data_IF_956153471447
#
_entry.id   IF_956153471447
#
_cell.length_a   1.000
_cell.length_b   1.000
_cell.length_c   1.000
_cell.angle_alpha   90.00
_cell.angle_beta   90.00
_cell.angle_gamma   90.00
#
_symmetry.space_group_name_H-M   'P 1'
#
loop_
_entity.id
_entity.type
_entity.pdbx_description
1 polymer ?
#
# COMPACT_ATOMS: atom_id res chain seq x y z
N UNK A 1 18.78 -4.19 -13.69
CA UNK A 1 18.84 -5.76 -14.28
C UNK A 1 17.26 -5.71 -13.76
N UNK A 2 16.49 -6.12 -14.90
CA UNK A 2 14.77 -6.68 -14.71
C UNK A 2 14.60 -7.96 -14.63
N UNK A 3 13.97 -8.19 -13.13
CA UNK A 3 13.52 -9.80 -12.90
C UNK A 3 11.87 -10.05 -13.86
N UNK A 4 11.60 -10.98 -13.37
CA UNK A 4 10.23 -11.75 -13.46
C UNK A 4 9.24 -11.87 -12.68
N UNK A 5 7.89 -12.01 -12.75
CA UNK A 5 6.99 -12.21 -12.06
C UNK A 5 6.69 -13.28 -12.97
N UNK A 6 5.58 -14.76 -11.82
CA UNK A 6 4.91 -15.74 -12.44
C UNK A 6 3.61 -16.33 -11.71
N UNK A 7 3.40 -16.99 -11.58
CA UNK A 7 2.63 -17.98 -10.97
C UNK A 7 3.31 -19.27 -10.77
N UNK A 8 3.23 -19.60 -9.22
CA UNK A 8 3.69 -21.11 -9.11
C UNK A 8 2.97 -22.41 -8.68
N UNK A 9 3.40 -22.90 -9.36
CA UNK A 9 2.21 -24.24 -9.52
C UNK A 9 2.81 -25.58 -8.80
N UNK A 10 3.92 -25.71 -8.26
CA UNK A 10 4.68 -26.42 -7.62
C UNK A 10 5.63 -26.14 -7.07
N UNK A 11 6.72 -26.61 -5.87
CA UNK A 11 7.68 -26.25 -5.21
C UNK A 11 8.47 -27.55 -4.67
N UNK A 12 9.19 -27.91 -5.36
CA UNK A 12 10.33 -29.28 -6.06
C UNK A 12 11.44 -28.45 -4.83
N UNK A 13 11.52 -27.86 -4.16
CA UNK A 13 12.86 -27.50 -3.06
C UNK A 13 13.08 -28.97 -1.81
N UNK A 14 14.00 -29.88 -2.21
CA UNK A 14 14.44 -30.42 -1.38
C UNK A 14 14.08 -29.96 0.00
N UNK A 15 13.67 -30.74 1.08
CA UNK A 15 13.37 -30.69 2.34
C UNK A 15 12.29 -29.55 2.96
N UNK A 16 11.57 -28.84 1.77
CA UNK A 16 10.67 -27.98 2.15
C UNK A 16 9.19 -28.62 2.68
N UNK A 17 9.11 -27.88 3.76
CA UNK A 17 7.83 -28.77 4.32
C UNK A 17 6.52 -27.92 3.50
N UNK A 18 5.53 -28.56 3.01
CA UNK A 18 4.31 -28.07 2.56
C UNK A 18 4.03 -27.53 0.73
N UNK A 19 3.39 -27.66 0.09
CA UNK A 19 3.71 -26.70 -1.40
C UNK A 19 3.06 -25.14 -0.77
N UNK A 20 4.45 -25.01 -0.65
CA UNK A 20 4.83 -23.30 -0.32
C UNK A 20 3.98 -22.37 -1.68
N UNK A 21 3.70 -22.80 -3.02
CA UNK A 21 2.92 -22.23 -3.99
C UNK A 21 1.46 -22.19 -3.50
N UNK A 22 0.80 -23.04 -2.77
CA UNK A 22 -0.59 -22.77 -2.38
C UNK A 22 -0.84 -21.73 -1.47
N UNK A 23 -0.31 -21.22 -0.26
CA UNK A 23 -0.13 -20.23 0.51
C UNK A 23 0.20 -18.85 -0.01
N UNK A 24 1.70 -18.80 -1.05
CA UNK A 24 2.41 -18.04 -1.88
C UNK A 24 2.41 -18.32 -3.35
N UNK A 25 0.97 -18.23 -3.97
CA UNK A 25 1.21 -18.66 -5.29
C UNK A 25 1.94 -17.32 -6.52
N UNK A 26 2.05 -16.00 -6.39
CA UNK A 26 2.83 -15.49 -6.97
C UNK A 26 4.74 -15.93 -6.63
N UNK A 27 5.21 -15.86 -7.78
CA UNK A 27 6.97 -16.00 -7.26
C UNK A 27 7.28 -14.97 -8.34
N UNK A 28 8.48 -14.53 -7.36
CA UNK A 28 9.28 -13.33 -8.24
C UNK A 28 11.06 -13.85 -8.27
N UNK A 29 11.04 -13.90 -9.03
CA UNK A 29 12.52 -13.94 -9.62
C UNK A 29 13.89 -12.75 -10.67
N UNK A 30 15.01 -13.28 -10.21
CA UNK A 30 16.11 -12.79 -11.11
C UNK A 30 17.47 -13.12 -10.51
N UNK A 31 18.38 -12.73 -11.62
CA UNK A 31 19.66 -13.26 -11.75
C UNK A 31 20.60 -12.63 -10.85
N UNK A 32 21.67 -13.03 -9.87
CA UNK A 32 22.82 -12.49 -9.51
C UNK A 32 23.99 -13.22 -10.06
N UNK A 33 24.96 -12.40 -9.98
CA UNK A 33 26.39 -12.70 -10.77
C UNK A 33 26.50 -14.25 -10.72
N UNK A 34 25.91 -14.94 -9.07
CA UNK A 34 26.21 -16.03 -9.47
C UNK A 34 25.45 -17.18 -9.43
N UNK A 35 23.78 -16.52 -8.45
CA UNK A 35 22.69 -17.65 -8.77
C UNK A 35 21.41 -16.77 -9.03
N UNK A 36 20.49 -18.05 -9.18
CA UNK A 36 19.17 -17.26 -9.13
C UNK A 36 18.60 -17.27 -7.86
N UNK A 37 17.50 -16.17 -8.01
CA UNK A 37 16.83 -16.19 -6.59
C UNK A 37 15.58 -16.18 -7.11
N UNK A 38 14.40 -16.66 -6.09
CA UNK A 38 13.39 -16.78 -6.12
C UNK A 38 13.14 -15.94 -4.57
N UNK A 39 12.01 -15.11 -4.83
CA UNK A 39 10.89 -14.66 -3.91
C UNK A 39 9.35 -15.42 -3.50
N UNK A 40 8.85 -15.80 -2.69
CA UNK A 40 7.33 -16.13 -2.77
C UNK A 40 6.70 -15.06 -2.46
N UNK A 41 5.40 -14.70 -3.13
CA UNK A 41 4.92 -13.98 -2.67
C UNK A 41 3.05 -14.58 -2.56
N UNK A 42 2.20 -13.73 -1.50
CA UNK A 42 1.07 -13.78 -1.76
C UNK A 42 0.12 -12.85 -2.66
N UNK A 43 -1.01 -13.67 -2.88
CA UNK A 43 -2.40 -12.93 -3.38
C UNK A 43 -3.20 -12.22 -2.61
N UNK A 44 -3.35 -12.18 -1.53
CA UNK A 44 -4.43 -12.05 -0.66
C UNK A 44 -3.79 -10.70 0.50
N UNK A 45 -5.12 -10.17 1.23
CA UNK A 45 -4.53 -8.84 1.56
C UNK A 45 -3.76 -7.81 1.04
N UNK A 46 -2.35 -7.41 1.54
CA UNK A 46 -1.30 -7.06 1.08
C UNK A 46 -0.68 -7.36 0.05
N UNK A 47 -0.67 -8.36 -0.39
CA UNK A 47 -0.06 -9.14 -1.58
C UNK A 47 1.32 -9.49 -0.67
N UNK A 48 1.93 -9.77 0.33
CA UNK A 48 3.12 -9.45 0.63
C UNK A 48 3.87 -10.32 0.23
N UNK A 49 5.13 -10.10 0.16
CA UNK A 49 6.42 -11.15 -0.50
C UNK A 49 7.34 -11.74 0.49
N UNK A 50 7.34 -12.85 0.79
CA UNK A 50 7.94 -13.26 2.00
C UNK A 50 9.93 -13.71 1.84
N UNK A 51 10.32 -12.27 1.89
CA UNK A 51 11.76 -12.07 1.44
C UNK A 51 12.34 -13.18 2.56
N UNK A 52 12.12 -14.01 3.96
CA UNK A 52 12.54 -14.81 4.58
C UNK A 52 12.47 -16.06 3.89
N UNK A 53 11.45 -16.81 3.03
CA UNK A 53 11.37 -17.38 2.23
C UNK A 53 12.11 -17.62 0.42
N UNK A 54 13.24 -17.11 0.83
CA UNK A 54 13.94 -16.97 -0.67
C UNK A 54 14.27 -18.17 -0.76
N UNK A 55 14.52 -18.90 -2.27
CA UNK A 55 15.31 -19.98 -3.00
C UNK A 55 16.52 -19.20 -3.69
N UNK A 56 17.73 -20.14 -3.23
CA UNK A 56 18.79 -19.69 -4.77
C UNK A 56 19.03 -21.12 -5.46
N UNK A 57 19.82 -20.77 -6.20
CA UNK A 57 20.68 -22.00 -7.12
C UNK A 57 21.45 -21.50 -7.70
N UNK A 58 22.36 -21.93 -8.35
CA UNK A 58 23.71 -21.25 -9.03
C UNK A 58 23.34 -21.79 -10.53
N UNK A 59 23.22 -20.18 -11.15
CA UNK A 59 23.06 -19.67 -12.26
C UNK A 59 23.28 -20.88 -13.31
N UNK A 60 22.28 -21.51 -13.97
CA UNK A 60 22.68 -22.25 -15.11
C UNK A 60 21.46 -22.43 -16.02
N UNK A 61 22.03 -22.23 -16.98
CA UNK A 61 20.64 -21.85 -18.06
C UNK A 61 20.44 -20.53 -18.06
N UNK A 62 19.01 -20.48 -18.53
CA UNK A 62 18.23 -19.36 -18.23
C UNK A 62 17.33 -18.89 -16.99
N UNK A 63 16.83 -17.82 -16.52
CA UNK A 63 16.52 -17.77 -15.30
C UNK A 63 14.71 -18.36 -15.69
N UNK A 64 14.48 -18.10 -16.78
CA UNK A 64 12.99 -18.61 -17.18
C UNK A 64 13.08 -20.32 -16.72
N UNK A 65 14.03 -21.32 -17.70
CA UNK A 65 14.12 -22.30 -18.27
C UNK A 65 13.94 -22.49 -16.13
N UNK A 66 14.80 -22.22 -15.47
CA UNK A 66 14.87 -22.47 -13.94
C UNK A 66 13.70 -22.45 -13.17
N UNK A 67 12.97 -20.97 -13.34
CA UNK A 67 11.86 -21.14 -12.85
C UNK A 67 10.51 -21.94 -13.31
N UNK A 68 10.53 -22.35 -14.57
CA UNK A 68 9.80 -23.07 -14.81
C UNK A 68 10.27 -24.59 -14.31
N UNK A 69 11.18 -25.27 -14.21
CA UNK A 69 11.52 -26.07 -13.63
C UNK A 69 11.55 -26.66 -12.06
N UNK A 70 11.60 -25.61 -11.61
CA UNK A 70 11.69 -25.38 -9.95
C UNK A 70 10.51 -25.48 -9.41
N UNK A 71 10.00 -24.01 -10.02
CA UNK A 71 8.21 -23.61 -9.49
C UNK A 71 7.63 -23.54 -10.39
N UNK A 72 7.17 -24.23 -11.73
CA UNK A 72 6.41 -24.75 -12.57
C UNK A 72 5.57 -23.35 -12.37
N UNK A 73 7.04 -21.88 -12.99
CA UNK A 73 6.35 -21.03 -13.66
C UNK A 73 5.55 -20.91 -14.63
N UNK A 74 4.56 -20.49 -14.82
CA UNK A 74 3.31 -19.89 -15.26
C UNK A 74 3.19 -18.40 -15.76
N UNK A 75 2.04 -18.16 -16.68
CA UNK A 75 2.12 -16.00 -16.81
C UNK A 75 3.15 -15.50 -16.50
N UNK A 76 4.59 -15.86 -17.22
CA UNK A 76 5.44 -15.07 -16.80
C UNK A 76 5.52 -13.98 -17.75
N UNK A 77 6.08 -12.54 -16.68
CA UNK A 77 6.18 -11.41 -17.14
C UNK A 77 7.39 -10.50 -16.77
N UNK A 78 7.73 -9.54 -17.13
CA UNK A 78 8.39 -9.08 -16.70
C UNK A 78 8.24 -7.92 -15.65
N UNK A 79 9.31 -7.55 -14.43
CA UNK A 79 9.07 -6.81 -13.52
C UNK A 79 9.65 -5.16 -14.47
N UNK A 80 8.47 -4.52 -14.35
CA UNK A 80 8.23 -3.16 -14.29
C UNK A 80 9.19 -2.27 -13.19
N UNK A 81 9.74 -2.54 -12.57
CA UNK A 81 10.72 -1.80 -11.64
C UNK A 81 12.01 -2.86 -11.24
N UNK A 82 13.13 -1.99 -11.53
CA UNK A 82 14.46 -2.54 -11.67
C UNK A 82 14.62 -3.53 -10.02
N UNK A 83 15.19 -4.30 -10.13
CA UNK A 83 15.25 -4.93 -8.44
C UNK A 83 16.48 -4.26 -7.98
N UNK A 84 16.26 -3.78 -6.32
CA UNK A 84 16.60 -3.13 -5.27
C UNK A 84 16.38 -1.65 -5.88
N UNK A 85 15.27 -1.32 -6.70
CA UNK A 85 14.61 0.00 -6.57
C UNK A 85 13.52 -0.12 -5.77
N UNK A 86 13.10 1.13 -5.12
CA UNK A 86 12.11 2.20 -4.55
C UNK A 86 11.81 3.15 -5.14
N UNK A 87 10.35 4.34 -4.90
CA UNK A 87 10.10 5.20 -4.83
C UNK A 87 9.95 5.74 -3.32
N UNK A 88 10.56 6.91 -3.59
CA UNK A 88 10.09 7.84 -2.15
C UNK A 88 9.01 7.82 -2.08
N UNK A 89 8.23 8.02 -0.86
CA UNK A 89 7.19 7.92 -0.51
C UNK A 89 6.20 7.51 -0.73
N UNK A 90 6.52 6.26 -1.61
CA UNK A 90 5.21 5.17 -2.26
C UNK A 90 5.47 3.86 -1.94
N UNK A 91 4.60 3.16 -1.08
CA UNK A 91 4.54 1.94 -0.60
C UNK A 91 4.04 1.01 -1.64
N UNK A 92 4.99 -0.31 -1.81
CA UNK A 92 4.71 -1.42 -2.64
C UNK A 92 4.94 -2.30 -1.88
N UNK A 93 4.25 -3.80 -1.93
CA UNK A 93 4.46 -4.99 -1.45
C UNK A 93 6.22 -5.52 -1.68
N UNK A 94 6.38 -6.52 -0.57
CA UNK A 94 8.18 -6.58 0.37
C UNK A 94 8.54 -6.02 1.08
N UNK A 95 8.24 -4.54 1.24
CA UNK A 95 8.56 -3.54 2.46
C UNK A 95 7.50 -4.02 3.54
N UNK A 96 7.99 -5.32 3.98
CA UNK A 96 7.70 -5.55 5.31
C UNK A 96 7.79 -5.04 6.85
N UNK A 97 9.37 -5.30 6.61
CA UNK A 97 10.22 -4.34 8.04
C UNK A 97 10.07 -3.51 8.57
N UNK A 98 10.11 -2.44 9.48
CA UNK A 98 9.93 -1.08 9.75
C UNK A 98 11.13 0.03 9.38
N UNK A 99 12.86 -0.80 9.46
CA UNK A 99 13.45 -0.66 9.06
C UNK A 99 13.83 -0.22 7.59
N UNK A 100 13.40 -1.07 6.61
CA UNK A 100 13.57 -1.64 5.51
C UNK A 100 12.51 -0.29 4.83
N UNK A 101 11.29 -0.21 5.38
CA UNK A 101 10.09 0.92 5.17
C UNK A 101 10.74 2.15 4.92
N UNK A 102 11.42 2.34 6.03
CA UNK A 102 11.74 3.21 6.48
C UNK A 102 12.95 3.83 5.92
N UNK A 103 13.59 2.94 5.24
CA UNK A 103 15.12 3.64 4.43
C UNK A 103 14.74 3.45 3.57
N UNK A 104 13.69 2.55 2.45
CA UNK A 104 13.44 2.58 0.84
C UNK A 104 12.16 3.48 0.53
N UNK A 105 11.19 4.40 1.75
CA UNK A 105 10.54 5.01 1.45
C UNK A 105 11.23 6.27 1.72
N UNK A 106 12.18 6.54 2.32
CA UNK A 106 13.00 7.90 2.96
C UNK A 106 11.80 8.76 3.57
N UNK A 107 11.79 8.00 4.74
CA UNK A 107 10.38 8.35 5.77
C UNK A 107 10.83 9.46 6.95
N UNK A 108 10.50 10.63 6.83
CA UNK A 108 10.24 11.72 8.02
C UNK A 108 9.52 10.97 9.15
N UNK A 109 10.27 10.80 10.19
CA UNK A 109 9.38 9.79 11.27
C UNK A 109 8.63 10.99 11.88
N UNK A 110 9.32 12.31 11.80
CA UNK A 110 8.01 13.27 12.79
C UNK A 110 6.75 13.53 11.77
N UNK A 111 6.94 13.29 10.70
CA UNK A 111 5.48 14.07 9.33
C UNK A 111 5.11 12.33 9.71
N UNK A 112 5.68 11.01 9.82
CA UNK A 112 4.69 9.91 10.25
C UNK A 112 4.37 10.19 11.65
N UNK A 113 4.72 10.05 12.92
CA UNK A 113 4.14 10.63 13.91
C UNK A 113 3.21 11.37 13.96
N UNK A 114 3.48 12.64 12.95
CA UNK A 114 1.82 13.25 12.89
C UNK A 114 1.03 12.75 12.79
N UNK A 115 1.26 12.42 11.56
CA UNK A 115 0.21 11.28 10.81
C UNK A 115 -0.81 10.67 11.44
N UNK A 116 -0.03 9.68 11.93
CA UNK A 116 -0.61 8.55 12.96
C UNK A 116 -1.64 9.35 14.19
N UNK A 117 -0.33 10.08 14.98
CA UNK A 117 -1.71 11.09 15.79
C UNK A 117 -2.95 11.88 15.31
N UNK A 118 -3.32 12.06 13.92
CA UNK A 118 -4.18 12.97 13.33
C UNK A 118 -4.88 11.59 12.82
N UNK A 119 -4.24 10.62 12.80
CA UNK A 119 -5.24 8.94 12.46
C UNK A 119 -6.17 8.66 13.21
N UNK A 120 -5.09 8.72 14.54
CA UNK A 120 -5.73 8.34 15.90
C UNK A 120 -7.31 9.02 16.45
N UNK A 121 -6.82 10.33 16.14
CA UNK A 121 -8.04 11.66 16.64
C UNK A 121 -9.39 11.10 15.65
N UNK A 122 -9.21 10.83 14.62
CA UNK A 122 -9.97 11.00 13.33
C UNK A 122 -10.65 9.93 13.66
N UNK A 123 -10.28 8.61 14.00
CA UNK A 123 -10.72 7.09 14.70
C UNK A 123 -11.33 6.98 15.75
N UNK A 124 -11.02 8.08 17.32
CA UNK A 124 -12.18 8.31 17.91
C UNK A 124 -12.94 8.78 17.80
N UNK A 125 -13.00 10.02 17.16
CA UNK A 125 -14.52 11.07 16.59
C UNK A 125 -14.84 9.91 15.53
N UNK A 126 -14.57 9.00 14.85
CA UNK A 126 -15.81 8.42 14.10
C UNK A 126 -16.24 7.20 15.19
N UNK A 127 -15.29 6.54 16.24
CA UNK A 127 -15.99 5.86 17.66
C UNK A 127 -17.61 6.72 17.86
N UNK A 128 -17.12 8.31 18.53
CA UNK A 128 -17.92 8.61 19.36
C UNK A 128 -19.26 8.76 18.23
N UNK A 129 -19.10 9.07 16.79
CA UNK A 129 -20.38 9.07 16.00
C UNK A 129 -21.26 7.94 15.91
N UNK A 130 -20.35 6.57 16.03
CA UNK A 130 -21.33 5.44 16.32
C UNK A 130 -21.26 4.99 17.40
N UNK A 131 -21.34 5.32 18.47
CA UNK A 131 -22.09 5.46 19.75
C UNK A 131 -23.71 6.00 19.89
N UNK A 132 -24.22 6.41 19.10
CA UNK A 132 -25.73 6.86 18.65
C UNK A 132 -26.20 7.10 17.02
N UNK A 133 -25.07 6.45 16.00
CA UNK A 133 -25.29 6.39 14.21
C UNK A 133 -25.05 4.68 14.37
N UNK A 134 -25.54 4.19 13.94
CA UNK A 134 -25.00 2.60 13.81
C UNK A 134 -24.70 2.64 12.00
N UNK A 135 -23.62 2.50 12.30
CA UNK A 135 -22.68 1.99 11.00
C UNK A 135 -23.54 0.88 9.99
N UNK A 136 -24.80 1.09 9.75
CA UNK A 136 -25.60 0.68 8.63
C UNK A 136 -25.79 0.75 7.49
N UNK A 137 -27.02 0.53 6.49
CA UNK A 137 -27.34 1.35 4.69
C UNK A 137 -28.29 2.66 5.75
N UNK A 138 -28.79 2.55 6.97
CA UNK A 138 -29.96 3.70 7.45
C UNK A 138 -28.80 4.87 8.02
N UNK A 139 -28.47 4.17 9.03
CA UNK A 139 -27.24 5.12 9.23
C UNK A 139 -26.15 5.92 8.73
N UNK A 140 -25.93 5.46 7.52
CA UNK A 140 -25.14 5.88 6.46
C UNK A 140 -25.59 7.21 6.08
N UNK A 141 -26.74 7.26 5.82
CA UNK A 141 -27.62 8.07 5.48
C UNK A 141 -27.75 9.72 6.13
N UNK A 142 -27.26 9.40 7.75
CA UNK A 142 -27.74 10.41 8.76
C UNK A 142 -26.45 11.39 8.78
N UNK A 143 -27.12 12.79 8.51
CA UNK A 143 -25.80 13.93 8.48
C UNK A 143 -26.24 14.55 9.93
N UNK A 144 -25.02 15.59 9.66
CA UNK A 144 -25.23 15.99 10.94
C UNK A 144 -24.19 17.12 11.66
N UNK A 145 -23.97 17.66 12.84
CA UNK A 145 -23.04 18.62 13.49
C UNK A 145 -22.00 17.97 13.68
N UNK A 146 -21.99 16.95 13.99
CA UNK A 146 -20.74 15.95 14.38
C UNK A 146 -19.91 15.17 13.07
N UNK A 147 -20.78 14.89 12.07
CA UNK A 147 -20.45 14.39 10.95
C UNK A 147 -19.69 15.33 10.16
N UNK A 148 -20.39 16.68 9.82
CA UNK A 148 -19.55 17.30 9.41
C UNK A 148 -18.46 18.16 9.82
N UNK A 149 -18.43 17.87 11.01
CA UNK A 149 -16.85 18.19 11.72
C UNK A 149 -15.93 17.61 11.65
N UNK A 150 -16.26 16.20 11.52
CA UNK A 150 -15.29 14.84 11.44
C UNK A 150 -14.96 14.36 9.69
N UNK A 151 -15.88 15.20 8.42
CA UNK A 151 -15.90 15.26 7.50
C UNK A 151 -14.74 16.45 7.07
N UNK A 152 -14.73 17.41 7.52
CA UNK A 152 -14.06 18.40 7.12
C UNK A 152 -12.53 18.02 7.81
N UNK A 153 -12.56 17.82 8.97
CA UNK A 153 -11.13 17.53 9.68
C UNK A 153 -10.58 16.34 8.65
N UNK A 154 -10.96 14.78 8.27
CA UNK A 154 -10.66 13.78 7.42
C UNK A 154 -10.20 14.19 5.80
N UNK A 155 -11.15 15.44 5.45
CA UNK A 155 -10.82 15.50 4.11
C UNK A 155 -9.36 16.97 3.72
N UNK A 156 -9.07 17.36 5.38
CA UNK A 156 -8.03 17.93 5.38
C UNK A 156 -6.69 17.45 5.65
N UNK A 157 -6.82 16.56 6.07
CA UNK A 157 -5.79 15.36 6.78
C UNK A 157 -5.49 14.72 5.30
N UNK A 158 -6.24 14.25 4.21
CA UNK A 158 -5.81 14.35 3.43
C UNK A 158 -5.90 15.25 2.12
N UNK A 159 -6.05 16.37 2.12
CA UNK A 159 -5.20 17.60 1.54
C UNK A 159 -3.49 17.77 2.05
N UNK A 160 -3.66 17.26 3.05
CA UNK A 160 -2.24 17.75 4.23
C UNK A 160 -1.37 16.81 3.56
N UNK A 161 -1.98 15.51 3.15
CA UNK A 161 -0.98 14.07 2.97
C UNK A 161 -0.67 14.87 1.60
N UNK A 162 -1.47 14.57 0.33
CA UNK A 162 -1.34 15.12 -1.23
C UNK A 162 -0.51 16.51 -1.03
N UNK A 163 -0.41 17.61 -0.04
CA UNK A 163 0.52 18.44 -0.58
C UNK A 163 1.76 18.31 -0.46
N UNK A 164 1.78 17.68 0.98
CA UNK A 164 3.12 17.08 1.77
C UNK A 164 4.21 16.09 0.23
N UNK A 165 3.53 15.41 -0.28
CA UNK A 165 3.67 14.64 -1.43
C UNK A 165 4.39 15.62 -3.10
N UNK A 166 2.98 16.37 -2.99
CA UNK A 166 3.90 16.83 -3.95
C UNK A 166 5.08 18.48 -3.57
N UNK A 167 5.15 18.29 -2.00
CA UNK A 167 6.07 19.51 -1.87
C UNK A 167 7.58 18.75 -1.94
N UNK A 168 8.34 17.52 -1.91
CA UNK A 168 8.87 16.56 -2.34
C UNK A 168 9.40 16.29 -3.50
N UNK A 169 8.30 16.27 -4.67
CA UNK A 169 8.82 16.07 -6.55
C UNK A 169 9.03 17.12 -6.74
N UNK A 170 8.84 18.41 -6.18
CA UNK A 170 9.43 20.19 -6.54
C UNK A 170 8.43 20.68 -7.79
N UNK A 171 7.72 19.37 -8.42
CA UNK A 171 6.44 20.14 -8.71
C UNK A 171 5.61 21.13 -8.36
N UNK A 172 6.07 22.19 -9.65
CA UNK A 172 4.59 23.32 -9.21
C UNK A 172 3.29 22.98 -9.47
N UNK A 173 2.23 23.67 -9.16
CA UNK A 173 0.81 23.84 -8.81
C UNK A 173 0.44 23.96 -10.57
N UNK A 174 -0.55 23.67 -11.01
CA UNK A 174 -0.81 24.16 -11.79
C UNK A 174 -1.46 25.25 -12.43
N UNK A 175 -1.89 25.92 -11.60
CA UNK A 175 -2.49 27.16 -11.62
C UNK A 175 -0.89 28.36 -11.29
N UNK A 176 0.11 27.85 -10.61
CA UNK A 176 1.36 28.64 -10.34
C UNK A 176 1.19 29.31 -9.46
N UNK A 177 -0.06 28.92 -8.01
CA UNK A 177 -0.08 29.33 -7.11
C UNK A 177 -0.45 28.06 -5.56
N UNK A 178 -1.38 27.36 -5.96
CA UNK A 178 -2.07 26.56 -4.77
C UNK A 178 -2.08 25.17 -5.77
N UNK A 179 -1.47 23.69 -5.36
CA UNK A 179 -2.07 22.80 -5.07
C UNK A 179 -3.46 22.47 -5.64
N UNK A 180 -4.17 22.20 -6.42
CA UNK A 180 -5.87 21.75 -6.48
C UNK A 180 -6.01 20.26 -6.40
N UNK A 181 -7.12 19.70 -6.69
CA UNK A 181 -7.82 18.74 -7.30
C UNK A 181 -7.37 18.14 -8.53
N UNK A 182 -7.13 19.43 -9.23
CA UNK A 182 -6.21 19.01 -10.68
C UNK A 182 -4.91 18.37 -10.65
N UNK A 183 -4.69 18.76 -9.67
CA UNK A 183 -3.05 18.34 -9.33
C UNK A 183 -2.92 17.03 -8.68
N UNK A 184 -3.77 16.55 -7.65
CA UNK A 184 -3.92 15.56 -6.61
C UNK A 184 -4.11 14.61 -7.52
N UNK A 185 -5.13 14.62 -8.38
CA UNK A 185 -5.61 13.60 -8.81
C UNK A 185 -4.53 12.59 -9.79
N UNK A 186 -3.09 13.27 -9.60
CA UNK A 186 -1.92 12.73 -10.78
C UNK A 186 -1.29 11.78 -9.59
N UNK A 187 -1.64 12.24 -8.18
CA UNK A 187 -1.01 10.87 -7.38
C UNK A 187 -1.91 9.60 -7.18
N UNK A 188 -3.42 9.82 -7.97
CA UNK A 188 -3.66 7.81 -7.93
C UNK A 188 -3.22 6.73 -8.62
N UNK A 189 -2.82 7.03 -9.99
CA UNK A 189 -1.47 5.67 -10.68
C UNK A 189 -0.16 5.82 -9.92
N UNK A 190 0.31 6.85 -9.22
CA UNK A 190 1.56 7.16 -8.98
C UNK A 190 2.13 6.60 -7.76
N UNK A 191 0.93 6.55 -6.72
CA UNK A 191 1.02 5.92 -5.66
C UNK A 191 0.13 4.52 -5.45
N UNK A 192 -0.47 4.17 -6.44
CA UNK A 192 -1.18 2.96 -6.76
C UNK A 192 -3.26 2.92 -5.89
N UNK A 193 -3.24 4.02 -5.53
CA UNK A 193 -4.27 4.44 -4.89
C UNK A 193 -6.00 3.73 -5.14
N UNK A 194 -5.97 2.96 -6.28
CA UNK A 194 -7.07 3.08 -7.22
C UNK A 194 -6.72 1.17 -6.43
N UNK A 195 -5.90 0.57 -5.92
CA UNK A 195 -5.89 -1.17 -5.61
C UNK A 195 -6.50 -1.09 -4.54
N UNK A 196 -6.20 0.24 -3.56
CA UNK A 196 -6.48 -0.42 -2.15
C UNK A 196 -7.99 -0.13 -1.60
N UNK A 197 -8.54 -1.46 -1.02
CA UNK A 197 -9.81 -1.88 -0.53
C UNK A 197 -9.49 -1.46 1.17
N UNK A 198 -11.15 -1.00 2.17
CA UNK A 198 -11.15 -1.21 2.90
C UNK A 198 -12.28 -1.55 3.71
N UNK A 199 -12.84 -2.61 4.55
CA UNK A 199 -13.38 -3.09 5.19
C UNK A 199 -13.75 -2.86 6.53
N UNK A 200 -14.90 -2.86 7.04
CA UNK A 200 -15.28 -2.55 8.40
C UNK A 200 -15.41 -3.49 8.95
N UNK A 201 -14.49 -4.54 9.77
CA UNK A 201 -14.57 -5.60 10.54
C UNK A 201 -16.16 -6.21 11.11
N UNK A 202 -16.37 -4.95 11.56
CA UNK A 202 -17.62 -5.46 12.52
C UNK A 202 -19.08 -4.92 12.32
N UNK A 203 -19.20 -4.05 11.21
CA UNK A 203 -20.49 -3.54 10.19
C UNK A 203 -20.60 -4.28 9.14
N UNK A 204 -21.73 -4.46 9.03
CA UNK A 204 -22.17 -4.94 7.17
C UNK A 204 -22.34 -3.73 6.46
N UNK A 205 -21.45 -3.30 6.31
CA UNK A 205 -21.43 -2.16 5.34
C UNK A 205 -20.42 -2.66 4.07
N UNK A 206 -20.80 -1.37 3.22
CA UNK A 206 -19.92 -1.51 1.76
C UNK A 206 -18.53 -1.37 2.00
N UNK A 207 -17.71 -2.69 1.17
CA UNK A 207 -16.21 -2.18 1.03
C UNK A 207 -16.24 -0.89 0.50
N UNK A 208 -14.89 0.17 1.22
CA UNK A 208 -14.58 0.79 0.75
C UNK A 208 -13.13 1.55 -0.32
N UNK A 209 -13.95 1.74 -1.05
CA UNK A 209 -12.41 2.19 -2.02
C UNK A 209 -12.34 3.79 -2.46
N UNK A 210 -12.30 4.18 -1.55
CA UNK A 210 -12.23 5.80 -1.57
C UNK A 210 -11.47 6.57 -3.12
N UNK A 211 -10.99 5.69 -3.69
CA UNK A 211 -10.23 6.57 -4.59
C UNK A 211 -10.19 6.00 -6.47
N UNK A 212 -11.26 4.90 -6.07
CA UNK A 212 -11.15 3.90 -7.52
C UNK A 212 -11.85 4.88 -8.59
N UNK A 213 -12.43 5.54 -8.13
CA UNK A 213 -13.36 6.41 -8.87
C UNK A 213 -12.69 8.08 -9.39
N UNK A 214 -11.88 8.19 -8.76
CA UNK A 214 -10.75 9.61 -8.84
C UNK A 214 -10.71 9.74 -10.42
N UNK A 215 -10.98 11.22 -11.02
CA UNK A 215 -11.08 11.29 -12.53
C UNK A 215 -10.65 12.48 -13.04
N UNK A 216 -9.83 12.76 -13.30
CA UNK A 216 -8.70 13.67 -14.30
C UNK A 216 -9.91 15.19 -14.89
N UNK A 217 -10.86 14.33 -15.11
CA UNK A 217 -12.02 15.24 -15.83
C UNK A 217 -12.74 15.78 -14.99
N UNK A 218 -13.17 15.44 -13.49
CA UNK A 218 -13.54 16.09 -12.51
C UNK A 218 -13.25 15.81 -11.26
N UNK A 219 -12.05 16.14 -10.76
CA UNK A 219 -11.19 15.17 -9.95
C UNK A 219 -11.65 15.74 -8.37
N UNK A 220 -12.50 17.08 -8.19
CA UNK A 220 -13.32 17.56 -7.10
C UNK A 220 -14.83 16.35 -7.37
N UNK A 221 -15.35 16.70 -7.95
CA UNK A 221 -16.68 15.97 -7.57
C UNK A 221 -16.69 14.28 -8.45
N UNK A 222 -15.59 13.69 -8.93
CA UNK A 222 -15.43 11.89 -9.43
C UNK A 222 -14.77 11.88 -7.55
N UNK A 223 -14.56 12.48 -6.51
CA UNK A 223 -14.78 12.22 -4.94
C UNK A 223 -15.64 12.35 -4.29
N UNK A 224 -17.04 11.63 -4.37
CA UNK A 224 -18.33 12.11 -3.26
C UNK A 224 -17.79 12.61 -2.56
N UNK A 225 -17.14 12.40 -1.08
CA UNK A 225 -16.82 12.70 0.08
C UNK A 225 -16.12 13.42 -0.43
N UNK A 226 -14.90 13.75 -0.79
CA UNK A 226 -14.50 15.16 -0.72
C UNK A 226 -15.33 16.82 -1.88
N UNK A 227 -16.48 15.89 -2.54
CA UNK A 227 -16.99 17.54 -3.15
C UNK A 227 -18.37 17.40 -2.22
N UNK A 228 -18.50 16.75 -1.37
CA UNK A 228 -19.48 16.70 -0.21
C UNK A 228 -18.52 17.58 1.04
N UNK A 229 -17.32 17.44 1.22
CA UNK A 229 -16.82 18.23 2.16
C UNK A 229 -16.86 19.88 1.89
N UNK A 230 -16.35 20.01 0.31
CA UNK A 230 -16.22 21.13 -0.62
C UNK A 230 -17.53 21.90 -0.26
N UNK A 231 -18.84 21.59 -0.91
CA UNK A 231 -20.41 21.84 -0.56
C UNK A 231 -20.27 22.19 0.52
N UNK A 232 -20.23 21.15 1.89
CA UNK A 232 -20.41 21.79 3.04
C UNK A 232 -19.74 23.07 3.67
N UNK A 233 -18.56 22.88 3.54
CA UNK A 233 -18.03 24.10 3.79
C UNK A 233 -17.99 25.16 3.27
N UNK A 234 -18.28 25.49 1.84
CA UNK A 234 -18.46 26.65 1.23
C UNK A 234 -19.93 27.28 1.06
N UNK A 235 -21.23 26.30 1.47
CA UNK A 235 -22.14 26.76 1.53
C UNK A 235 -22.94 25.30 2.36
N UNK A 236 -22.85 25.80 3.57
CA UNK A 236 -23.71 24.70 4.60
C UNK A 236 -24.79 25.18 4.60
N UNK A 237 -25.52 26.33 4.64
CA UNK A 237 -26.84 26.48 4.36
C UNK A 237 -27.78 25.21 3.16
N UNK A 238 -27.33 25.06 2.08
CA UNK A 238 -27.74 24.73 0.94
C UNK A 238 -27.80 22.83 0.93
N UNK A 239 -26.06 22.56 1.52
CA UNK A 239 -25.54 21.43 1.20
C UNK A 239 -25.57 20.48 2.40
N UNK A 240 -25.64 21.06 4.00
CA UNK A 240 -25.67 20.98 5.28
C UNK A 240 -25.89 18.81 4.92
N UNK A 241 -26.99 18.82 4.40
CA UNK A 241 -27.37 16.86 4.36
C UNK A 241 -26.16 15.83 3.70
N UNK A 242 -24.99 17.25 2.98
CA UNK A 242 -24.19 16.12 2.49
C UNK A 242 -23.07 15.48 3.13
N UNK A 243 -23.29 16.05 5.04
CA UNK A 243 -22.07 15.63 5.70
C UNK A 243 -22.68 14.20 6.25
N UNK A 244 -23.15 13.14 5.49
CA UNK A 244 -23.49 11.85 5.76
C UNK A 244 -22.37 11.08 6.54
N UNK A 245 -22.63 9.80 7.41
CA UNK A 245 -22.11 9.02 7.66
C UNK A 245 -20.83 8.50 6.84
N UNK A 246 -21.70 8.17 6.11
CA UNK A 246 -21.01 7.96 4.36
C UNK A 246 -20.00 8.25 4.05
N UNK A 247 -20.69 9.76 3.90
CA UNK A 247 -19.15 10.66 3.26
C UNK A 247 -18.02 10.92 4.79
N UNK A 248 -18.04 10.69 5.88
CA UNK A 248 -17.12 10.41 7.01
C UNK A 248 -16.49 9.37 6.83
N UNK A 249 -16.96 7.96 6.23
CA UNK A 249 -16.07 6.81 6.52
C UNK A 249 -15.53 6.74 5.13
N UNK A 250 -15.87 7.26 3.80
CA UNK A 250 -15.29 7.42 2.99
C UNK A 250 -13.98 8.08 3.45
N UNK A 251 -13.62 9.42 3.83
CA UNK A 251 -12.96 10.34 4.10
C UNK A 251 -12.09 9.81 5.32
N UNK A 252 -12.75 8.93 6.17
CA UNK A 252 -11.49 8.45 7.22
C UNK A 252 -10.79 7.20 5.96
N UNK A 253 -11.31 6.28 5.51
CA UNK A 253 -11.35 5.23 4.88
C UNK A 253 -9.57 5.91 4.14
N UNK A 254 -9.95 6.73 3.31
CA UNK A 254 -9.25 8.00 2.50
C UNK A 254 -7.86 8.09 3.00
N UNK A 255 -7.53 8.49 4.45
CA UNK A 255 -6.27 8.54 5.17
C UNK A 255 -6.00 7.15 5.36
N UNK A 256 -6.74 6.34 5.74
CA UNK A 256 -6.01 5.43 6.05
C UNK A 256 -4.95 4.73 4.67
N UNK A 257 -5.99 4.75 3.86
CA UNK A 257 -5.43 4.32 2.44
C UNK A 257 -4.09 5.71 1.80
N UNK A 258 -3.93 6.74 1.93
CA UNK A 258 -2.73 7.64 1.95
C UNK A 258 -2.17 7.07 2.79
N UNK A 259 -2.22 6.58 4.22
CA UNK A 259 -1.15 6.71 4.79
C UNK A 259 -0.23 5.15 4.72
N UNK A 260 -1.18 3.93 4.46
CA UNK A 260 -0.44 3.16 3.87
C UNK A 260 0.17 2.98 2.45
N UNK A 261 0.01 3.93 1.81
CA UNK A 261 0.52 4.26 0.11
C UNK A 261 1.95 5.19 0.48
N UNK A 262 1.76 5.56 1.81
CA UNK A 262 3.34 6.80 2.03
C UNK A 262 3.85 6.30 2.63
N UNK A 263 3.28 5.27 4.24
CA UNK A 263 4.39 5.24 4.71
C UNK A 263 4.49 3.40 5.40
N UNK A 264 3.65 3.10 3.91
CA UNK A 264 3.41 1.55 4.23
C UNK A 264 2.19 1.27 5.36
N UNK A 265 1.21 -0.22 5.29
CA UNK A 265 0.61 -0.45 6.39
C UNK A 265 1.13 -0.89 7.53
N UNK A 266 2.11 -1.81 7.38
CA UNK A 266 2.59 -2.44 8.98
C UNK A 266 2.82 -1.77 10.00
N UNK A 267 2.69 -0.35 9.94
CA UNK A 267 3.13 0.84 11.30
C UNK A 267 2.08 0.61 11.91
N UNK A 268 0.76 0.49 10.85
CA UNK A 268 -0.81 0.66 11.29
C UNK A 268 -0.87 -0.98 11.83
N UNK A 269 -0.64 -2.04 11.41
CA UNK A 269 -1.15 -3.61 11.35
C UNK A 269 -0.23 -3.99 12.85
N UNK A 270 1.18 -3.99 12.86
CA UNK A 270 2.09 -4.51 13.12
C UNK A 270 2.65 -3.89 14.81
N UNK A 271 2.57 -2.51 14.89
CA UNK A 271 2.96 -1.87 16.43
C UNK A 271 2.02 -2.24 17.34
N UNK A 272 2.76 -2.09 18.00
CA UNK A 272 2.17 -2.10 19.81
C UNK A 272 1.48 -0.92 20.56
N UNK A 273 0.40 -0.49 18.96
CA UNK A 273 0.06 0.96 19.52
C UNK A 273 -1.47 1.25 19.38
N UNK A 274 -1.95 2.28 20.34
CA UNK A 274 -3.85 2.24 20.63
C UNK A 274 -4.21 2.40 18.95
N UNK A 275 -3.44 3.21 18.39
CA UNK A 275 -3.78 3.15 16.70
C UNK A 275 -3.63 1.99 16.28
N UNK A 276 -2.62 1.59 16.55
CA UNK A 276 -2.47 -0.22 15.45
C UNK A 276 -3.68 -1.40 16.24
N UNK A 277 -3.97 -0.88 17.57
CA UNK A 277 -5.25 -1.71 18.40
C UNK A 277 -6.36 -1.59 17.91
N UNK A 278 -6.72 -0.09 17.31
CA UNK A 278 -7.66 0.32 16.71
C UNK A 278 -8.19 -0.32 15.53
N UNK A 279 -6.89 0.52 14.36
CA UNK A 279 -7.09 -0.25 13.09
C UNK A 279 -7.38 -2.02 12.81
N UNK A 280 -6.91 -2.81 14.11
CA UNK A 280 -6.23 -3.82 13.54
C UNK A 280 -8.27 -4.44 14.02
N UNK A 281 -8.55 -3.71 15.70
CA UNK A 281 -10.15 -4.06 15.53
C UNK A 281 -11.29 -3.96 14.73
N UNK A 282 -11.01 -2.61 14.12
CA UNK A 282 -12.39 -2.04 13.07
C UNK A 282 -12.08 -2.55 11.61
N UNK A 283 -11.08 -2.42 10.90
CA UNK A 283 -10.47 -2.65 9.65
C UNK A 283 -10.03 -3.96 9.23
N UNK A 284 -10.17 -4.15 8.20
CA UNK A 284 -9.23 -4.64 7.22
C UNK A 284 -8.43 -4.15 5.76
N UNK A 285 -7.31 -4.35 5.45
CA UNK A 285 -6.68 -3.49 4.78
C UNK A 285 -5.90 -4.37 3.78
N UNK A 286 -6.87 -4.34 2.11
CA UNK A 286 -6.41 -5.39 1.01
C UNK A 286 -6.14 -4.32 0.12
N UNK A 287 -5.79 -5.51 -0.79
CA UNK A 287 -4.76 -4.78 -2.34
C UNK A 287 -5.66 -5.79 -2.96
N UNK A 288 -6.49 -5.02 -4.03
CA UNK A 288 -7.15 -5.48 -4.90
C UNK A 288 -6.67 -5.67 -6.86
N UNK A 289 -6.88 -6.37 -7.75
CA UNK A 289 -6.02 -6.56 -8.59
C UNK A 289 -5.11 -5.51 -9.12
N UNK A 290 -4.11 -5.73 -7.70
CA UNK A 290 -2.57 -4.56 -7.87
C UNK A 290 -1.58 -5.50 -9.31
N UNK A 291 -0.77 -4.23 -9.51
CA UNK A 291 -0.12 -4.56 -10.56
C UNK A 291 0.99 -5.45 -9.53
N UNK A 292 1.63 -6.93 -9.92
CA UNK A 292 2.42 -7.36 -9.06
C UNK A 292 3.59 -6.94 -10.40
N UNK A 293 3.92 -6.68 -11.10
CA UNK A 293 4.78 -6.02 -11.70
C UNK A 293 5.65 -4.79 -11.37
N UNK A 294 4.90 -3.81 -10.40
CA UNK A 294 5.33 -2.67 -9.52
C UNK A 294 5.90 -2.94 -8.21
N UNK A 295 6.24 -4.47 -7.66
CA UNK A 295 6.68 -4.59 -6.22
C UNK A 295 7.94 -4.28 -6.40
N UNK A 296 8.35 -4.05 -5.05
CA UNK A 296 9.89 -3.67 -4.52
C UNK A 296 10.63 -5.13 -4.45
N UNK A 297 11.78 -5.62 -5.10
CA UNK A 297 12.47 -6.70 -4.90
C UNK A 297 13.57 -6.52 -4.62
N UNK A 298 14.00 -7.05 -3.58
CA UNK A 298 15.37 -6.56 -2.60
C UNK A 298 16.03 -7.40 -3.40
N UNK A 299 17.40 -6.55 -3.71
CA UNK A 299 18.73 -7.03 -4.17
C UNK A 299 19.38 -7.77 -2.87
N UNK A 300 19.61 -9.21 -3.11
CA UNK A 300 20.69 -9.67 -2.18
C UNK A 300 22.09 -9.38 -2.87
N UNK A 301 23.34 -9.64 -2.18
CA UNK A 301 24.68 -10.09 -2.67
C UNK A 301 25.02 -10.94 -1.66
N UNK A 302 25.26 -12.07 -2.30
CA UNK A 302 26.10 -13.48 -1.36
C UNK A 302 27.10 -13.85 -1.28
N UNK A 303 27.79 -14.38 -0.55
CA UNK A 303 29.49 -14.51 -0.26
C UNK A 303 29.58 -15.68 -1.62
N UNK A 304 31.43 -15.45 -1.85
CA UNK A 304 31.54 -16.40 -2.63
C UNK A 304 31.22 -18.07 -2.33
N UNK A 305 31.29 -18.24 -1.02
CA UNK A 305 30.90 -19.73 -0.46
C UNK A 305 30.05 -19.99 -0.62
N UNK A 306 28.73 -19.17 -1.00
CA UNK A 306 27.52 -19.21 -1.05
C UNK A 306 27.48 -20.78 -1.55
N UNK A 307 26.44 -21.87 -0.90
CA UNK A 307 26.35 -22.92 -1.29
C UNK A 307 25.40 -23.26 -2.98
N UNK A 308 25.88 -24.11 -3.79
CA UNK A 308 25.40 -23.79 -5.16
C UNK A 308 23.95 -25.25 -5.53
N UNK A 309 23.99 -25.37 -4.58
CA UNK A 309 22.56 -26.49 -4.58
C UNK A 309 21.08 -25.56 -4.41
N UNK A 310 20.42 -26.10 -5.04
CA UNK A 310 18.62 -25.11 -4.39
C UNK A 310 18.32 -25.55 -3.21
N UNK A 311 18.87 -24.20 -2.90
CA UNK A 311 17.94 -24.19 -1.17
C UNK A 311 17.00 -22.96 -0.83
N UNK A 312 16.31 -23.33 0.34
CA UNK A 312 15.38 -22.29 0.90
C UNK A 312 16.47 -21.38 1.97
N UNK A 313 16.45 -20.38 2.35
CA UNK A 313 16.79 -19.42 3.95
C UNK A 313 16.41 -18.27 3.67
N UNK A 314 16.93 -17.59 4.79
CA UNK A 314 16.37 -16.44 5.32
C UNK A 314 17.13 -14.76 4.90
N UNK A 315 17.77 -14.50 3.48
CA UNK A 315 18.91 -13.64 3.50
C UNK A 315 18.88 -12.47 4.25
N UNK A 316 17.94 -12.33 4.72
CA UNK A 316 17.66 -10.88 5.31
C UNK A 316 18.02 -11.28 7.19
N UNK A 317 17.44 -12.32 7.47
CA UNK A 317 18.29 -12.16 8.76
C UNK A 317 19.83 -12.95 8.87
N UNK A 318 20.32 -12.88 7.85
CA UNK A 318 21.33 -12.93 7.24
C UNK A 318 22.38 -12.15 7.13
N UNK A 319 21.52 -10.67 6.53
CA UNK A 319 22.49 -9.52 6.33
C UNK A 319 22.68 -9.45 4.79
N UNK A 320 22.14 -10.24 3.88
CA UNK A 320 22.59 -10.33 2.79
C UNK A 320 21.70 -9.40 2.11
N UNK A 321 21.25 -8.62 2.47
CA UNK A 321 20.18 -7.48 1.98
C UNK A 321 20.85 -6.64 1.45
N UNK A 322 21.29 -5.86 -0.19
CA UNK A 322 21.68 -4.76 -0.31
C UNK A 322 21.16 -3.21 -0.18
N UNK A 323 21.49 -2.50 0.13
CA UNK A 323 20.62 -1.04 0.99
C UNK A 323 19.40 -0.58 -0.59
N UNK A 324 18.63 -0.22 -0.52
CA UNK A 324 17.21 0.31 -1.41
C UNK A 324 18.12 1.43 -2.49
N UNK A 325 18.13 1.48 -4.01
CA UNK A 325 18.22 2.72 -4.58
C UNK A 325 17.21 3.33 -4.93
N UNK A 326 16.64 4.46 -3.79
CA UNK A 326 15.69 4.97 -3.71
C UNK A 326 15.83 6.11 -4.86
N UNK A 327 14.64 5.95 -5.70
CA UNK A 327 14.42 6.73 -7.01
C UNK A 327 13.22 7.87 -6.08
N UNK A 328 13.62 9.38 -6.96
CA UNK A 328 12.78 10.17 -5.96
C UNK A 328 11.34 9.87 -6.54
N UNK A 329 10.31 10.53 -6.11
CA UNK A 329 8.79 10.45 -6.47
C UNK A 329 8.76 11.71 -7.70
N UNK A 330 8.51 11.33 -8.84
CA UNK A 330 7.71 12.24 -9.88
C UNK A 330 6.79 11.97 -10.44
N UNK A 331 5.67 13.09 -10.25
CA UNK A 331 4.73 13.42 -11.19
C UNK A 331 4.28 13.31 -11.90
#
# INVERSE_FOLDING_TARGET
>A
MNGIFYENTKTTIPRCVQPIHETHPLGYAYETDTHFVHLYGGNKGLNTISVGLTAIEKKQGTLEDWAIRTFGAQNIQPLNLPIGQSIEGVWRPSLLYSEDIQNALNIDMYEQRSAEQALLILLDKLDDIFLYVEPDQNGAQSFGHKSRELLILACTEVENMWVSLFNKTGTPAANGRTFTTQDYVKLLPKLCLGEFQISFKNYNVRKFKPFINWNASHPTQSLSWYDAYNKTKHDRKNFFSCATLENVMDAITANIVMYCAKYGPFYLLSNNTTLSSLINQHFEIELLNSDSSTYYIPKFSFPANTREDLFIFDPHQNGYMVPWDVQPLTI
#
